data_IF_285977633405
#
_entry.id   IF_285977633405
#
_cell.length_a   1.000
_cell.length_b   1.000
_cell.length_c   1.000
_cell.angle_alpha   90.00
_cell.angle_beta   90.00
_cell.angle_gamma   90.00
#
_symmetry.space_group_name_H-M   'P 1'
#
loop_
_entity.id
_entity.type
_entity.pdbx_description
1 polymer ?
#
# COMPACT_ATOMS: atom_id res chain seq x y z
N UNK A 1 8.48 -10.64 7.65
CA UNK A 1 8.44 -9.17 6.11
C UNK A 1 7.53 -8.60 6.49
N UNK A 2 7.37 -7.29 5.63
CA UNK A 2 6.27 -6.00 5.65
C UNK A 2 5.59 -6.25 4.75
N UNK A 3 4.31 -6.42 4.53
CA UNK A 3 3.51 -5.99 3.84
C UNK A 3 2.37 -4.82 3.61
N UNK A 4 2.67 -3.89 2.64
CA UNK A 4 1.84 -2.87 2.88
C UNK A 4 0.87 -2.56 1.53
N UNK A 5 -0.63 -2.54 2.00
CA UNK A 5 -1.03 -2.01 0.79
C UNK A 5 -1.79 -0.56 0.83
N UNK A 6 -1.47 -0.22 -0.08
CA UNK A 6 -1.54 1.34 -0.42
C UNK A 6 -2.93 1.83 -1.35
N UNK A 7 -3.68 2.42 -1.29
CA UNK A 7 -4.42 3.07 -2.23
C UNK A 7 -4.51 4.22 -2.67
N UNK A 8 -4.38 4.96 -3.47
CA UNK A 8 -4.72 6.32 -4.53
C UNK A 8 -6.33 7.27 -3.93
N UNK A 9 -6.16 8.28 -3.89
CA UNK A 9 -7.27 9.02 -4.23
C UNK A 9 -7.30 9.32 -6.08
N UNK A 10 -6.47 8.86 -6.70
CA UNK A 10 -7.13 8.51 -8.23
C UNK A 10 -8.16 7.61 -8.27
N UNK A 11 -9.00 8.13 -8.97
CA UNK A 11 -10.32 7.43 -9.64
C UNK A 11 -10.32 7.09 -11.55
N UNK A 12 -9.52 7.50 -11.97
CA UNK A 12 -9.37 7.48 -13.52
C UNK A 12 -8.44 6.12 -13.97
N UNK A 13 -9.17 5.16 -14.68
CA UNK A 13 -8.03 4.30 -15.49
C UNK A 13 -6.48 5.46 -15.75
N UNK A 14 -7.04 6.86 -16.70
CA UNK A 14 -5.88 6.89 -16.98
C UNK A 14 -4.50 7.66 -16.32
N UNK A 15 -5.61 7.97 -14.97
CA UNK A 15 -4.48 8.42 -13.57
C UNK A 15 -3.78 7.36 -12.95
N UNK A 16 -4.49 5.59 -12.53
CA UNK A 16 -3.68 4.88 -11.91
C UNK A 16 -2.39 4.49 -12.30
N UNK A 17 -1.56 5.01 -13.37
CA UNK A 17 -0.24 4.67 -13.45
C UNK A 17 0.43 5.50 -12.46
N UNK A 18 0.11 7.36 -12.51
CA UNK A 18 0.64 7.89 -11.66
C UNK A 18 0.63 7.57 -10.05
N UNK A 19 -0.57 7.04 -9.13
CA UNK A 19 -0.52 6.59 -8.38
C UNK A 19 0.79 5.27 -7.73
N UNK A 20 0.99 4.36 -9.04
CA UNK A 20 1.88 3.46 -8.68
C UNK A 20 3.24 4.21 -9.07
N UNK A 21 3.64 5.41 -9.90
CA UNK A 21 4.57 5.85 -9.26
C UNK A 21 4.90 6.89 -8.04
N UNK A 22 3.41 7.43 -7.55
CA UNK A 22 3.60 8.05 -6.13
C UNK A 22 4.04 7.31 -4.85
N UNK A 23 3.33 5.77 -5.05
CA UNK A 23 3.85 4.65 -4.48
C UNK A 23 5.46 4.19 -4.20
N UNK A 24 6.04 4.39 -5.58
CA UNK A 24 7.42 3.64 -5.81
C UNK A 24 8.36 5.38 -5.19
N UNK A 25 7.92 6.36 -5.36
CA UNK A 25 8.44 7.52 -4.57
C UNK A 25 8.50 7.56 -3.17
N UNK A 26 7.49 7.08 -2.51
CA UNK A 26 7.15 6.77 -1.11
C UNK A 26 7.78 5.58 -0.91
N UNK A 27 8.48 5.11 -1.57
CA UNK A 27 9.33 3.37 -1.08
C UNK A 27 10.59 4.52 -1.04
N UNK A 28 11.27 5.30 -2.23
CA UNK A 28 12.67 5.53 -2.47
C UNK A 28 12.68 6.18 -1.23
N UNK A 29 11.82 7.37 -0.88
CA UNK A 29 12.18 8.18 0.26
C UNK A 29 12.47 7.18 1.53
N UNK A 30 11.43 6.44 1.96
CA UNK A 30 11.75 5.60 3.15
C UNK A 30 13.27 4.56 3.02
N UNK A 31 13.55 4.45 2.06
CA UNK A 31 14.81 3.65 1.44
C UNK A 31 15.89 4.54 1.84
N UNK A 32 15.81 5.89 1.51
CA UNK A 32 17.26 7.29 1.71
C UNK A 32 17.06 6.95 2.70
N UNK A 33 16.13 7.50 3.99
CA UNK A 33 15.76 7.72 5.24
C UNK A 33 16.49 6.59 5.99
N UNK A 34 16.16 5.30 5.94
CA UNK A 34 16.47 4.31 6.65
C UNK A 34 17.90 4.03 6.08
N UNK A 35 18.41 4.59 5.13
CA UNK A 35 19.90 3.94 4.41
C UNK A 35 20.00 3.04 3.67
N UNK A 36 18.57 2.27 3.37
CA UNK A 36 18.06 0.74 2.80
C UNK A 36 18.07 0.56 1.29
N UNK A 37 18.59 0.12 0.51
CA UNK A 37 18.69 -0.20 -0.86
C UNK A 37 17.65 -1.46 -1.44
N UNK A 38 16.62 -1.03 -1.84
CA UNK A 38 15.59 -2.13 -2.51
C UNK A 38 16.18 -2.26 -3.57
N UNK A 39 15.89 -3.91 -4.11
CA UNK A 39 16.02 -4.60 -5.01
C UNK A 39 15.05 -5.85 -5.36
N UNK A 40 15.34 -6.43 -6.11
CA UNK A 40 14.16 -7.78 -6.46
C UNK A 40 14.16 -8.76 -5.49
N UNK A 41 15.30 -8.82 -4.40
CA UNK A 41 15.42 -9.84 -3.12
C UNK A 41 14.75 -9.48 -1.93
N UNK A 42 14.22 -7.85 -1.67
CA UNK A 42 14.04 -7.44 -0.46
C UNK A 42 12.59 -6.48 -1.04
N UNK A 43 12.58 -6.36 -2.43
CA UNK A 43 11.00 -5.39 -2.57
C UNK A 43 10.47 -6.06 -3.50
N UNK A 44 9.29 -6.57 -3.51
CA UNK A 44 7.98 -7.65 -4.38
C UNK A 44 6.91 -6.48 -4.47
N UNK A 45 6.67 -6.31 -5.81
CA UNK A 45 5.33 -5.35 -5.60
C UNK A 45 4.46 -7.32 -5.75
N UNK A 46 3.26 -7.45 -5.10
CA UNK A 46 2.23 -8.23 -4.91
C UNK A 46 1.38 -8.50 -6.18
N UNK A 47 0.56 -7.64 -5.70
CA UNK A 47 -0.14 -6.79 -6.95
C UNK A 47 -0.39 -5.58 -6.97
N UNK A 48 -1.05 -5.02 -8.25
CA UNK A 48 -1.65 -3.82 -8.90
C UNK A 48 -2.99 -3.85 -9.17
N UNK A 49 -3.87 -2.71 -8.96
CA UNK A 49 -4.77 -2.41 -9.62
C UNK A 49 -6.06 -3.44 -8.92
N UNK A 50 -5.57 -3.28 -7.82
CA UNK A 50 -6.89 -4.97 -7.10
C UNK A 50 -7.98 -3.90 -7.32
N UNK A 51 -8.83 -4.91 -7.76
CA UNK A 51 -10.29 -5.20 -7.97
C UNK A 51 -10.56 -3.53 -9.30
N UNK A 52 -9.86 -3.21 -10.00
CA UNK A 52 -9.82 -2.06 -10.82
C UNK A 52 -9.71 -0.62 -10.31
N UNK A 53 -9.12 -0.91 -8.81
CA UNK A 53 -8.74 0.41 -8.35
C UNK A 53 -7.32 0.65 -8.01
N UNK A 54 -6.87 2.22 -7.64
CA UNK A 54 -5.69 2.41 -7.76
C UNK A 54 -5.24 1.87 -6.60
N UNK A 55 -5.22 0.31 -6.32
CA UNK A 55 -4.63 -0.23 -5.17
C UNK A 55 -3.43 -1.19 -5.38
N UNK A 56 -2.37 -0.81 -4.41
CA UNK A 56 -1.31 -1.79 -4.48
C UNK A 56 -0.40 -2.38 -3.38
N UNK A 57 -0.53 -3.36 -3.69
CA UNK A 57 -0.17 -4.19 -2.39
C UNK A 57 1.87 -4.46 -2.85
N UNK A 58 2.87 -4.14 -1.98
CA UNK A 58 3.92 -4.83 -1.02
C UNK A 58 4.15 -5.46 -0.45
N UNK A 59 5.29 -5.94 -0.85
CA UNK A 59 6.18 -6.99 0.31
C UNK A 59 7.58 -6.40 0.28
N UNK A 60 8.18 -6.13 1.98
CA UNK A 60 9.68 -5.61 2.17
C UNK A 60 9.90 -6.75 3.15
N UNK A 61 11.25 -6.87 2.89
CA UNK A 61 12.19 -8.10 3.70
C UNK A 61 13.52 -7.07 4.39
N UNK A 62 13.46 -7.27 5.64
CA UNK A 62 14.88 -6.39 6.12
C UNK A 62 14.37 -5.46 6.57
N UNK A 63 13.44 -4.98 6.53
CA UNK A 63 12.58 -3.62 7.13
C UNK A 63 11.82 -3.86 8.26
N UNK A 64 12.19 -2.65 9.36
CA UNK A 64 11.77 -3.13 10.30
C UNK A 64 10.27 -2.17 10.63
N UNK A 65 9.25 -3.26 11.24
CA UNK A 65 8.07 -2.30 10.90
C UNK A 65 7.63 -1.49 12.12
N UNK A 66 8.31 -0.94 13.32
CA UNK A 66 8.32 0.15 13.57
C UNK A 66 8.81 1.50 12.94
N UNK A 67 9.92 1.03 12.22
CA UNK A 67 10.61 2.22 11.76
C UNK A 67 9.81 2.67 10.23
N UNK A 68 9.03 1.34 9.76
CA UNK A 68 7.86 1.76 8.90
C UNK A 68 6.42 2.33 9.37
N UNK A 69 6.28 1.91 10.09
CA UNK A 69 5.13 2.38 10.93
C UNK A 69 5.07 4.48 11.25
N UNK A 70 6.15 4.34 11.81
CA UNK A 70 6.93 6.06 12.08
C UNK A 70 6.34 6.74 10.88
N UNK A 71 7.38 6.05 9.39
CA UNK A 71 7.32 6.65 8.60
C UNK A 71 6.34 7.13 7.94
N UNK A 72 5.35 6.45 8.13
CA UNK A 72 4.09 6.46 7.29
C UNK A 72 3.04 7.26 8.80
N UNK A 73 3.14 7.20 9.41
CA UNK A 73 2.37 8.28 10.28
C UNK A 73 3.27 9.65 9.75
N UNK A 74 4.14 10.09 9.75
CA UNK A 74 5.24 11.18 9.46
C UNK A 74 4.67 11.87 7.79
N UNK A 75 4.91 11.38 7.00
CA UNK A 75 3.96 11.51 5.73
C UNK A 75 3.39 12.27 5.60
N UNK A 76 3.03 13.58 4.88
CA UNK A 76 2.15 14.17 3.90
C UNK A 76 1.62 13.13 2.84
N UNK A 77 0.05 13.15 2.92
CA UNK A 77 -0.46 12.29 2.47
C UNK A 77 -0.78 12.67 1.08
N UNK A 78 -0.83 14.52 0.99
CA UNK A 78 -1.40 14.80 -0.24
C UNK A 78 -0.33 14.88 -1.55
N UNK A 79 1.03 14.33 -0.68
CA UNK A 79 2.90 14.10 -1.46
C UNK A 79 2.35 13.19 -2.65
N UNK A 80 1.50 12.28 -1.90
CA UNK A 80 1.86 11.45 -3.04
C UNK A 80 0.76 10.41 -3.41
N UNK A 81 -0.44 11.56 -3.30
CA UNK A 81 -1.90 11.10 -3.62
C UNK A 81 -2.64 9.95 -2.35
N UNK A 82 -2.27 9.94 -1.61
CA UNK A 82 -2.52 8.92 -0.70
C UNK A 82 -3.60 8.91 0.23
N UNK A 83 -4.80 8.21 0.52
CA UNK A 83 -6.12 7.89 0.95
C UNK A 83 -6.12 6.85 1.76
N UNK A 84 -5.14 5.63 1.78
CA UNK A 84 -5.70 4.76 2.68
C UNK A 84 -4.06 3.83 2.61
N UNK A 85 -3.58 3.73 3.69
CA UNK A 85 -2.76 2.26 4.00
C UNK A 85 -2.53 1.63 5.06
N UNK A 86 -2.68 0.15 4.54
CA UNK A 86 -2.87 -0.94 5.74
C UNK A 86 -1.23 -1.63 6.09
N UNK A 87 -0.75 -2.00 6.35
CA UNK A 87 0.34 -2.37 6.81
C UNK A 87 0.17 -3.89 7.91
N UNK A 88 0.82 -4.95 7.13
CA UNK A 88 1.01 -6.14 7.85
C UNK A 88 2.56 -6.39 8.27
N UNK A 89 2.50 -6.36 9.77
CA UNK A 89 4.24 -6.78 10.33
C UNK A 89 3.91 -8.43 10.78
N UNK A 90 4.02 -9.49 10.16
CA UNK A 90 3.40 -10.72 10.78
C UNK A 90 2.54 -11.05 11.72
N UNK A 91 2.25 -11.22 12.70
CA UNK A 91 0.76 -11.15 13.75
C UNK A 91 0.05 -9.50 13.93
N UNK A 92 1.17 -8.67 13.10
CA UNK A 92 0.43 -6.95 13.62
C UNK A 92 0.02 -6.70 12.75
N UNK A 93 -1.49 -6.06 12.69
CA UNK A 93 -1.69 -5.34 11.34
C UNK A 93 -2.58 -3.79 11.95
N UNK A 94 -1.24 -2.60 11.36
CA UNK A 94 -1.92 -1.82 11.17
C UNK A 94 -2.88 -0.52 10.15
N UNK A 95 -3.29 0.63 10.07
CA UNK A 95 -4.12 1.09 8.93
C UNK A 95 -3.95 3.03 9.52
N UNK A 96 -3.54 3.18 8.41
CA UNK A 96 -3.63 4.79 8.39
C UNK A 96 -4.62 5.03 7.07
N UNK A 97 -5.81 6.30 7.97
CA UNK A 97 -6.34 6.97 6.98
C UNK A 97 -5.41 8.31 6.65
N UNK A 98 -4.95 8.15 5.46
CA UNK A 98 -4.34 9.88 5.09
C UNK A 98 -5.41 10.43 4.30
N UNK A 99 -7.01 10.47 4.01
CA UNK A 99 -7.25 11.25 3.53
C UNK A 99 -8.81 11.64 4.60
N UNK A 100 -9.15 12.88 4.69
CA UNK A 100 -10.05 12.95 5.53
C UNK A 100 -11.50 12.26 5.73
N UNK A 101 -12.09 11.67 4.68
CA UNK A 101 -12.84 10.48 4.66
C UNK A 101 -11.66 9.30 3.85
N UNK A 102 -11.42 8.51 4.52
CA UNK A 102 -11.24 6.68 4.27
C UNK A 102 -12.21 6.00 4.64
N UNK A 103 -12.78 4.57 3.72
CA UNK A 103 -13.48 3.64 4.17
C UNK A 103 -12.80 2.84 3.60
N UNK A 104 -12.02 2.26 4.85
CA UNK A 104 -11.65 0.93 4.53
C UNK A 104 -11.92 -0.47 3.44
N UNK A 105 -13.27 -0.40 4.02
CA UNK A 105 -14.43 -1.24 3.34
C UNK A 105 -14.33 -1.09 1.53
N UNK A 106 -13.66 -0.17 1.35
CA UNK A 106 -13.93 0.11 -0.19
C UNK A 106 -12.63 -0.86 -0.91
N UNK A 107 -11.76 -0.72 -0.08
CA UNK A 107 -10.39 -1.04 -0.57
C UNK A 107 -10.00 -2.79 -0.01
N UNK A 108 -10.69 -2.77 0.84
CA UNK A 108 -10.61 -4.36 1.99
C UNK A 108 -11.15 -5.48 0.87
N UNK A 109 -10.28 -6.13 0.14
CA UNK A 109 -9.96 -7.18 -0.58
C UNK A 109 -11.58 -8.26 0.64
N UNK A 110 -12.67 -8.01 0.38
CA UNK A 110 -13.80 -8.87 0.54
C UNK A 110 -12.99 -10.19 0.01
N UNK A 111 -12.29 -11.66 0.39
CA UNK A 111 -12.48 -12.51 -0.32
C UNK A 111 -14.06 -12.35 -1.29
N UNK A 112 -14.11 -12.63 -2.58
CA UNK A 112 -14.76 -13.51 -3.25
C UNK A 112 -15.07 -14.05 -3.03
N UNK A 113 -16.08 -14.48 -2.15
CA UNK A 113 -16.47 -16.40 -2.02
C UNK A 113 -17.17 -16.72 -3.30
N UNK A 114 -16.66 -16.87 -3.92
CA UNK A 114 -17.23 -17.61 -5.01
C UNK A 114 -17.85 -18.59 -4.86
N UNK A 115 -19.16 -18.59 -4.10
CA UNK A 115 -20.76 -19.49 -4.25
C UNK A 115 -20.57 -19.93 -5.58
N UNK A 116 -19.79 -20.97 -5.65
CA UNK A 116 -19.95 -22.02 -6.90
C UNK A 116 -21.40 -22.66 -6.74
N UNK A 117 -22.80 -21.99 -7.67
CA UNK A 117 -24.03 -23.00 -7.22
C UNK A 117 -23.88 -24.13 -7.72
N UNK A 118 -24.05 -25.48 -6.96
CA UNK A 118 -23.91 -26.89 -7.26
C UNK A 118 -25.34 -26.61 -8.03
N UNK A 119 -25.78 -27.48 -8.97
CA UNK A 119 -26.55 -27.56 -9.96
C UNK A 119 -26.40 -28.74 -10.52
#
# INVERSE_FOLDING_TARGET
>A
MVEVTLASEYYSNSTMKYALDDFHDLFDEFSQQQGIRFHRGNFREIAIFINGLPVAKYGMRGVDCEQFRQFLSGIKAQKYHLQYAAVKCGPMTFSFCMAFSCTPDDFLLRPTTTAIPWK
#
